data_IF_054450981575
#
_entry.id   IF_054450981575
#
_cell.length_a   1.000
_cell.length_b   1.000
_cell.length_c   1.000
_cell.angle_alpha   90.00
_cell.angle_beta   90.00
_cell.angle_gamma   90.00
#
_symmetry.space_group_name_H-M   'P 1'
#
loop_
_entity.id
_entity.type
_entity.pdbx_description
1 polymer ?
#
# COMPACT_ATOMS: atom_id res chain seq x y z
N UNK A 1 8.11 52.08 45.06
CA UNK A 1 9.49 52.40 45.99
C UNK A 1 9.19 52.48 46.98
N UNK A 2 9.78 51.48 48.08
CA UNK A 2 10.30 51.09 49.20
C UNK A 2 9.08 50.46 50.10
N UNK A 3 8.90 48.97 50.17
CA UNK A 3 9.27 48.24 50.81
C UNK A 3 8.31 48.12 52.68
N UNK A 4 8.24 47.12 53.05
CA UNK A 4 8.33 46.30 54.16
C UNK A 4 7.62 46.64 55.07
N UNK A 5 6.99 46.30 56.21
CA UNK A 5 6.85 44.26 57.02
C UNK A 5 6.13 44.40 57.93
N UNK A 6 5.62 43.28 58.81
CA UNK A 6 5.46 42.46 59.41
C UNK A 6 3.92 42.74 60.24
N UNK A 7 3.47 42.05 60.89
CA UNK A 7 3.74 40.39 61.56
C UNK A 7 2.65 39.74 62.67
N UNK A 8 2.47 38.55 62.42
CA UNK A 8 1.53 37.97 63.78
C UNK A 8 0.29 38.04 64.23
N UNK A 9 -0.30 36.82 64.08
CA UNK A 9 -1.42 36.30 64.98
C UNK A 9 -2.32 34.85 64.05
N UNK A 10 -2.49 33.69 64.59
CA UNK A 10 -2.31 32.98 65.76
C UNK A 10 -2.89 32.22 66.10
N UNK A 11 -3.84 31.10 65.90
CA UNK A 11 -4.70 30.18 66.07
C UNK A 11 -4.47 28.47 65.26
N UNK A 12 -3.88 27.69 65.79
CA UNK A 12 -3.66 26.51 66.44
C UNK A 12 -4.75 25.56 66.26
N UNK A 13 -4.76 24.36 65.71
CA UNK A 13 -5.36 23.51 66.54
C UNK A 13 -4.59 22.06 66.22
N UNK A 14 -4.21 21.05 66.84
CA UNK A 14 -3.49 19.74 67.55
C UNK A 14 -2.86 19.13 66.26
N UNK A 15 -1.51 19.21 67.12
CA UNK A 15 -0.76 17.94 66.86
C UNK A 15 -1.15 16.69 66.85
N UNK A 16 -2.02 15.93 65.63
CA UNK A 16 -1.95 14.20 66.12
C UNK A 16 -0.75 13.41 65.77
N UNK A 17 0.30 13.56 66.41
CA UNK A 17 1.68 12.52 66.01
C UNK A 17 1.03 10.72 65.47
N UNK A 18 0.84 10.46 64.39
CA UNK A 18 0.30 9.00 64.21
C UNK A 18 1.12 8.10 62.95
N UNK A 19 2.56 7.65 63.82
CA UNK A 19 3.11 6.63 62.83
C UNK A 19 3.54 6.77 61.66
N UNK A 20 5.07 6.76 61.61
CA UNK A 20 5.62 7.00 60.25
C UNK A 20 5.27 5.42 59.61
N UNK A 21 4.93 5.16 58.24
CA UNK A 21 4.99 4.04 57.75
C UNK A 21 6.04 3.88 57.46
N UNK A 22 6.92 2.61 57.17
CA UNK A 22 7.93 2.19 56.73
C UNK A 22 8.23 2.68 54.89
N UNK A 23 9.55 3.18 55.20
CA UNK A 23 10.01 4.02 53.87
C UNK A 23 10.20 2.68 52.51
N UNK A 24 8.63 2.84 51.81
CA UNK A 24 8.50 2.72 50.29
C UNK A 24 9.32 3.24 49.40
N UNK A 25 10.54 2.77 49.30
CA UNK A 25 11.43 3.73 47.88
C UNK A 25 10.53 3.63 46.81
N UNK A 26 10.43 4.29 46.13
CA UNK A 26 9.42 4.81 44.83
C UNK A 26 10.19 3.52 44.08
N UNK A 27 9.65 2.46 44.27
CA UNK A 27 9.81 1.13 42.74
C UNK A 27 9.41 2.65 41.21
N UNK A 28 10.19 3.10 40.63
CA UNK A 28 10.39 3.73 39.35
C UNK A 28 9.76 2.31 38.92
N UNK A 29 8.70 2.43 38.56
CA UNK A 29 8.02 1.91 37.03
C UNK A 29 8.99 2.74 35.68
N UNK A 30 9.78 1.62 36.07
CA UNK A 30 10.33 1.77 34.31
C UNK A 30 9.28 1.61 33.37
N UNK A 31 8.51 2.56 33.19
CA UNK A 31 7.36 2.91 32.12
C UNK A 31 8.43 2.56 31.15
N UNK A 32 8.67 1.31 30.06
CA UNK A 32 9.07 1.38 28.78
C UNK A 32 8.03 2.53 28.40
N UNK A 33 9.32 3.64 27.62
CA UNK A 33 7.77 3.93 26.42
C UNK A 33 7.93 2.77 25.21
N UNK A 34 6.51 2.37 25.21
CA UNK A 34 6.26 1.93 24.21
C UNK A 34 5.62 2.99 23.22
N UNK A 35 6.70 3.50 22.72
CA UNK A 35 6.90 4.67 21.60
C UNK A 35 7.16 3.14 20.31
N UNK A 36 5.43 2.38 20.10
CA UNK A 36 5.32 2.04 18.65
C UNK A 36 5.46 2.78 17.66
N UNK A 37 6.79 2.69 17.34
CA UNK A 37 7.27 2.99 15.79
C UNK A 37 6.53 2.73 14.83
N UNK A 38 5.46 2.54 14.73
CA UNK A 38 4.25 2.28 13.38
C UNK A 38 5.23 2.51 12.21
N UNK A 39 6.10 1.65 11.87
CA UNK A 39 7.11 2.22 10.37
C UNK A 39 5.75 1.25 8.93
N UNK A 40 5.77 2.29 8.00
CA UNK A 40 4.94 1.69 7.07
C UNK A 40 5.69 1.99 5.94
N UNK A 41 5.51 0.46 5.42
CA UNK A 41 6.19 0.49 4.12
C UNK A 41 5.41 0.94 2.60
N UNK A 42 5.84 1.81 1.95
CA UNK A 42 5.25 2.38 0.39
C UNK A 42 5.94 1.43 -0.35
N UNK A 43 5.00 0.64 -1.20
CA UNK A 43 5.56 -0.07 -2.30
C UNK A 43 4.60 0.35 -3.42
N UNK A 44 4.89 1.17 -4.10
CA UNK A 44 4.42 1.43 -5.63
C UNK A 44 4.81 0.40 -7.03
N UNK A 45 3.77 0.20 -7.58
CA UNK A 45 3.47 -0.22 -8.80
C UNK A 45 3.55 0.43 -10.11
N UNK A 46 4.06 0.20 -10.68
CA UNK A 46 4.01 0.73 -12.01
C UNK A 46 3.70 -0.24 -13.63
N UNK A 47 2.67 0.00 -13.78
CA UNK A 47 1.75 -0.67 -14.58
C UNK A 47 1.99 -0.17 -15.79
N UNK A 48 3.37 -0.04 -17.02
CA UNK A 48 3.40 0.38 -18.12
C UNK A 48 2.78 0.03 -19.22
N UNK A 49 2.46 -1.15 -19.96
CA UNK A 49 2.12 -1.31 -20.84
C UNK A 49 1.16 -3.17 -20.87
N UNK A 50 -0.01 -3.11 -21.63
CA UNK A 50 -0.07 -4.25 -21.80
C UNK A 50 -0.35 -4.59 -22.88
N UNK A 51 0.67 -5.63 -22.86
CA UNK A 51 1.03 -6.47 -25.01
C UNK A 51 -0.39 -7.84 -24.81
N UNK A 52 -1.21 -7.62 -25.60
CA UNK A 52 -2.33 -9.14 -25.73
C UNK A 52 -1.32 -9.19 -27.11
N UNK A 53 -0.94 -11.15 -26.17
CA UNK A 53 -0.60 -11.57 -27.10
C UNK A 53 -1.57 -12.85 -28.26
N UNK A 54 -2.57 -12.64 -27.47
CA UNK A 54 -4.13 -13.39 -27.79
C UNK A 54 -4.62 -12.88 -29.07
N UNK A 55 -4.52 -13.97 -29.82
CA UNK A 55 -5.43 -13.02 -31.43
C UNK A 55 -6.73 -14.07 -31.33
N UNK A 56 -6.95 -14.63 -30.32
CA UNK A 56 -8.39 -15.81 -30.13
C UNK A 56 -9.41 -15.13 -29.09
N UNK A 57 -8.85 -14.49 -28.12
CA UNK A 57 -10.25 -13.45 -27.56
C UNK A 57 -10.08 -12.10 -28.14
N UNK A 58 -11.32 -11.75 -27.77
CA UNK A 58 -11.76 -10.04 -27.63
C UNK A 58 -12.51 -9.87 -26.46
N UNK A 59 -12.20 -8.37 -25.59
CA UNK A 59 -13.15 -8.19 -24.98
C UNK A 59 -12.71 -7.27 -24.19
N UNK A 60 -13.22 -6.89 -22.88
CA UNK A 60 -13.10 -5.80 -21.64
C UNK A 60 -11.60 -6.65 -21.16
N UNK A 61 -11.19 -6.10 -20.66
CA UNK A 61 -10.06 -6.74 -20.01
C UNK A 61 -9.52 -5.62 -18.33
N UNK A 62 -9.32 -5.92 -17.40
CA UNK A 62 -9.01 -5.32 -16.20
C UNK A 62 -8.34 -5.65 -15.71
N UNK A 63 -7.09 -5.14 -15.20
CA UNK A 63 -5.80 -5.34 -14.54
C UNK A 63 -6.63 -5.05 -12.71
N UNK A 64 -6.88 -5.92 -11.95
CA UNK A 64 -6.91 -5.69 -10.54
C UNK A 64 -5.87 -6.35 -9.79
N UNK A 65 -5.07 -5.83 -8.74
CA UNK A 65 -4.01 -5.67 -7.87
C UNK A 65 -4.36 -5.79 -6.53
N UNK A 66 -3.90 -6.93 -5.72
CA UNK A 66 -3.96 -6.66 -4.39
C UNK A 66 -2.79 -7.72 -3.71
N UNK A 67 -2.60 -7.06 -2.47
CA UNK A 67 -1.44 -7.29 -1.43
C UNK A 67 -1.49 -8.05 -0.08
N UNK A 68 -0.85 -8.91 0.33
CA UNK A 68 -1.20 -9.88 1.81
C UNK A 68 0.51 -9.77 2.01
N UNK A 69 0.47 -10.44 3.28
CA UNK A 69 1.72 -11.07 3.68
C UNK A 69 1.56 -12.51 3.76
N UNK A 70 2.74 -13.56 3.37
CA UNK A 70 2.54 -14.83 2.92
C UNK A 70 1.98 -15.52 3.76
N UNK A 71 2.21 -14.91 5.04
CA UNK A 71 1.91 -16.05 6.20
C UNK A 71 0.27 -15.66 6.77
N UNK A 72 -0.42 -16.75 6.96
CA UNK A 72 -1.42 -16.44 7.30
C UNK A 72 -2.20 -16.17 8.28
N UNK A 73 -0.95 -15.82 9.43
CA UNK A 73 -1.31 -15.32 10.87
C UNK A 73 -1.07 -13.98 10.80
N UNK A 74 -0.68 -13.12 9.58
CA UNK A 74 -0.84 -11.85 9.75
C UNK A 74 -2.07 -11.16 8.54
N UNK A 75 -2.92 -10.68 9.31
CA UNK A 75 -4.37 -10.47 8.74
C UNK A 75 -4.11 -9.09 8.18
N UNK A 76 -2.89 -8.52 7.82
CA UNK A 76 -2.32 -7.00 7.63
C UNK A 76 -2.26 -7.38 6.27
N UNK A 77 -3.22 -6.58 5.29
CA UNK A 77 -3.47 -6.40 3.88
C UNK A 77 -2.83 -5.18 3.72
N UNK A 78 -2.17 -4.94 2.27
CA UNK A 78 -2.06 -3.50 1.97
C UNK A 78 -3.10 -2.56 1.42
N UNK A 79 -3.24 -1.60 2.00
CA UNK A 79 -4.01 -0.49 1.32
C UNK A 79 -3.59 0.32 0.56
N UNK A 80 -4.62 -0.11 -0.63
CA UNK A 80 -3.81 1.27 -1.44
C UNK A 80 -4.37 2.60 -1.42
N UNK A 81 -2.93 3.57 -1.43
CA UNK A 81 -3.00 4.65 -1.10
C UNK A 81 -3.06 6.15 -1.91
N UNK A 82 -2.28 5.87 -3.38
CA UNK A 82 -2.15 6.72 -3.93
C UNK A 82 -2.03 6.12 -5.63
N UNK A 83 -2.98 6.65 -6.20
CA UNK A 83 -2.94 6.44 -7.48
C UNK A 83 -2.63 7.47 -8.70
N UNK A 84 -1.79 7.53 -9.57
CA UNK A 84 -1.29 8.37 -10.29
C UNK A 84 -1.40 8.30 -11.88
N UNK A 85 -2.26 8.32 -12.72
CA UNK A 85 -2.28 7.96 -14.30
C UNK A 85 -0.87 8.97 -14.56
N UNK A 86 0.06 8.98 -15.35
CA UNK A 86 1.02 9.96 -15.60
C UNK A 86 1.33 10.31 -17.08
N UNK A 87 0.53 9.45 -17.68
CA UNK A 87 0.36 9.38 -19.28
C UNK A 87 -1.05 9.07 -19.19
N UNK A 88 -1.94 10.16 -20.30
CA UNK A 88 -3.23 9.64 -20.83
C UNK A 88 -3.14 8.04 -21.39
N UNK A 89 -4.11 7.29 -20.74
CA UNK A 89 -4.11 5.74 -21.96
C UNK A 89 -4.50 6.52 -23.65
N UNK A 90 -3.63 5.79 -24.27
CA UNK A 90 -4.09 5.73 -25.93
C UNK A 90 -5.14 5.01 -26.09
N UNK A 91 -6.44 5.00 -25.73
CA UNK A 91 -7.44 4.57 -25.98
C UNK A 91 -8.47 5.20 -26.68
N UNK A 92 -8.36 4.87 -27.95
CA UNK A 92 -9.36 5.53 -28.95
C UNK A 92 -11.11 5.18 -28.42
N UNK A 93 -11.72 6.56 -28.67
CA UNK A 93 -12.88 6.55 -28.24
C UNK A 93 -13.63 5.28 -28.23
N UNK A 94 -14.23 4.93 -27.23
CA UNK A 94 -15.43 3.50 -27.32
C UNK A 94 -14.68 2.35 -26.62
N UNK A 95 -13.24 2.72 -26.22
CA UNK A 95 -11.86 1.28 -25.73
C UNK A 95 -12.13 1.55 -24.65
N UNK A 96 -12.66 2.49 -23.41
CA UNK A 96 -12.47 2.51 -22.28
C UNK A 96 -13.96 2.22 -21.72
N UNK A 97 -14.07 2.22 -20.52
CA UNK A 97 -15.26 2.18 -19.70
C UNK A 97 -14.74 2.49 -18.75
N UNK A 98 -15.59 3.50 -17.78
CA UNK A 98 -15.57 4.00 -16.28
C UNK A 98 -14.28 4.51 -16.50
N UNK A 99 -13.63 4.58 -15.10
CA UNK A 99 -12.29 4.74 -14.24
C UNK A 99 -11.88 3.87 -13.60
N UNK A 100 -10.56 3.55 -13.27
CA UNK A 100 -9.39 3.22 -12.14
C UNK A 100 -10.59 3.07 -11.03
N UNK A 101 -10.31 2.06 -10.16
CA UNK A 101 -11.08 1.93 -9.10
C UNK A 101 -10.43 1.40 -7.60
N UNK A 102 -10.93 1.68 -6.66
CA UNK A 102 -10.35 0.93 -5.38
C UNK A 102 -11.54 0.55 -4.95
N UNK A 103 -10.96 -0.57 -4.09
CA UNK A 103 -12.26 -1.68 -3.43
C UNK A 103 -11.86 -1.95 -2.09
N UNK A 104 -12.33 -1.19 -1.11
CA UNK A 104 -11.98 -1.13 0.29
C UNK A 104 -12.55 -2.98 1.28
N UNK A 105 -13.37 -3.11 0.59
CA UNK A 105 -13.83 -4.50 0.98
C UNK A 105 -12.58 -5.78 1.06
N UNK A 106 -11.77 -5.91 -0.52
CA UNK A 106 -10.57 -6.44 -0.26
C UNK A 106 -9.36 -5.54 -0.60
N UNK A 107 -9.47 -4.50 -0.22
CA UNK A 107 -8.17 -3.74 -0.51
C UNK A 107 -7.55 -3.60 -1.90
N UNK A 108 -8.48 -3.69 -2.72
CA UNK A 108 -7.67 -4.19 -3.85
C UNK A 108 -7.75 -2.74 -4.83
N UNK A 109 -7.07 -2.63 -6.05
CA UNK A 109 -7.30 -1.48 -7.08
C UNK A 109 -6.98 -2.44 -8.08
N UNK A 110 -7.80 -2.04 -9.43
CA UNK A 110 -8.70 -2.40 -10.57
C UNK A 110 -7.89 -1.00 -11.83
N UNK A 111 -7.51 -1.50 -12.78
CA UNK A 111 -7.40 -0.36 -13.82
C UNK A 111 -8.83 0.08 -14.31
N UNK A 112 -8.40 0.83 -15.07
CA UNK A 112 -9.85 1.29 -15.55
C UNK A 112 -9.59 0.19 -17.08
N UNK A 113 -10.98 -0.43 -17.19
CA UNK A 113 -11.36 -1.30 -18.19
C UNK A 113 -11.18 -0.99 -19.06
N UNK A 114 -10.15 -1.49 -20.39
CA UNK A 114 -10.30 -1.39 -21.95
C UNK A 114 -9.97 -2.62 -22.39
N UNK A 115 -10.74 -1.91 -23.47
CA UNK A 115 -11.15 -3.12 -24.98
C UNK A 115 -10.05 -3.85 -25.97
N UNK A 116 -9.96 -4.87 -25.91
CA UNK A 116 -8.90 -5.48 -27.20
C UNK A 116 -9.75 -6.28 -27.84
N UNK A 117 -8.99 -6.03 -28.97
CA UNK A 117 -9.72 -7.09 -30.16
C UNK A 117 -9.48 -8.46 -30.33
N UNK A 118 -9.64 -9.26 -31.65
CA UNK A 118 -8.17 -10.62 -31.86
C UNK A 118 -7.42 -10.07 -32.88
N UNK A 119 -6.44 -9.18 -32.38
CA UNK A 119 -5.33 -9.13 -32.53
C UNK A 119 -3.99 -8.51 -31.83
N UNK A 120 -3.07 -8.66 -31.82
CA UNK A 120 -2.19 -8.47 -31.24
C UNK A 120 -1.70 -6.94 -31.21
N UNK A 121 -2.11 -6.46 -29.62
CA UNK A 121 -2.24 -5.25 -29.57
C UNK A 121 -1.82 -5.02 -28.47
N UNK A 122 -0.89 -3.75 -28.39
CA UNK A 122 0.09 -2.73 -27.00
C UNK A 122 -0.82 -1.91 -26.37
N UNK A 123 -1.11 -1.46 -25.21
CA UNK A 123 -2.23 -0.77 -24.85
C UNK A 123 -1.02 0.23 -23.56
N UNK A 124 -1.19 1.34 -23.91
CA UNK A 124 -0.40 1.89 -23.17
C UNK A 124 -0.98 2.26 -21.62
N UNK A 125 -0.82 1.98 -20.31
CA UNK A 125 -1.74 2.18 -18.92
C UNK A 125 -0.93 3.12 -18.34
N UNK A 126 -0.29 3.32 -18.46
CA UNK A 126 1.16 4.34 -17.66
C UNK A 126 0.22 4.49 -16.33
N UNK A 127 0.10 3.70 -15.72
CA UNK A 127 -0.71 4.37 -14.15
C UNK A 127 0.10 3.33 -12.89
N UNK A 128 0.56 4.21 -11.89
CA UNK A 128 1.21 4.00 -10.89
C UNK A 128 0.08 3.72 -10.05
N UNK A 129 0.46 2.57 -9.04
CA UNK A 129 -0.47 2.41 -7.30
C UNK A 129 0.32 2.24 -6.70
N UNK A 130 0.46 2.88 -5.17
CA UNK A 130 1.29 2.91 -4.21
C UNK A 130 0.27 2.16 -3.08
N UNK A 131 1.02 1.30 -2.62
CA UNK A 131 0.56 0.53 -1.16
C UNK A 131 0.68 0.67 0.18
N UNK A 132 0.15 1.04 0.85
CA UNK A 132 0.72 1.60 2.04
C UNK A 132 0.64 -0.39 3.06
N UNK A 133 2.20 -0.20 3.91
CA UNK A 133 1.96 -1.57 4.08
C UNK A 133 2.40 -1.46 5.29
N UNK A 134 1.75 -1.87 6.95
CA UNK A 134 1.57 -2.07 8.06
C UNK A 134 3.31 -2.33 8.62
N UNK A 135 4.31 -2.33 8.78
CA UNK A 135 5.39 -2.78 9.28
C UNK A 135 4.88 -3.32 10.88
N UNK A 136 4.50 -4.19 11.41
CA UNK A 136 4.53 -4.81 12.41
C UNK A 136 6.19 -5.28 13.25
N UNK A 137 6.92 -4.49 14.12
CA UNK A 137 8.44 -4.24 14.45
C UNK A 137 8.17 -5.54 15.52
N UNK A 138 7.17 -6.40 15.59
CA UNK A 138 7.08 -7.98 16.25
C UNK A 138 7.01 -8.87 15.10
N UNK A 139 8.69 -9.40 15.08
CA UNK A 139 8.48 -10.22 14.21
C UNK A 139 7.72 -11.00 12.95
N UNK A 140 8.06 -9.99 12.20
CA UNK A 140 7.82 -10.99 10.58
C UNK A 140 9.14 -11.67 10.70
N UNK A 141 8.66 -13.14 11.04
CA UNK A 141 9.47 -14.63 10.73
C UNK A 141 10.90 -13.60 9.29
N UNK A 142 12.43 -13.65 9.90
CA UNK A 142 12.92 -13.47 8.57
C UNK A 142 12.80 -13.87 7.37
N UNK A 143 11.60 -14.96 7.09
CA UNK A 143 11.18 -15.87 6.31
C UNK A 143 10.09 -15.31 5.39
N UNK A 144 9.41 -14.11 6.23
CA UNK A 144 8.13 -13.77 5.55
C UNK A 144 8.50 -13.01 3.80
N UNK A 145 7.34 -13.38 3.06
CA UNK A 145 7.66 -12.68 1.93
C UNK A 145 6.13 -11.85 2.03
N UNK A 146 6.13 -10.76 1.54
CA UNK A 146 4.78 -9.71 0.59
C UNK A 146 4.58 -10.66 -0.73
N UNK A 147 3.26 -11.24 -0.54
CA UNK A 147 2.63 -11.38 -1.54
C UNK A 147 1.53 -10.07 -2.69
N UNK A 148 2.25 -9.83 -3.72
CA UNK A 148 1.36 -9.18 -4.81
C UNK A 148 1.07 -9.80 -5.69
N UNK A 149 -0.72 -9.90 -5.83
CA UNK A 149 -1.32 -10.96 -6.54
C UNK A 149 -1.66 -9.99 -7.77
N UNK A 150 -1.39 -10.31 -8.82
CA UNK A 150 -2.05 -9.57 -10.01
C UNK A 150 -3.39 -10.17 -10.96
N UNK A 151 -4.63 -9.70 -11.31
CA UNK A 151 -5.56 -10.65 -11.47
C UNK A 151 -5.91 -10.22 -13.19
N UNK A 152 -6.15 -11.23 -13.49
CA UNK A 152 -6.52 -10.65 -15.11
C UNK A 152 -8.24 -10.79 -14.98
N UNK A 153 -8.94 -9.67 -14.87
CA UNK A 153 -9.94 -9.70 -15.16
C UNK A 153 -10.47 -9.54 -16.63
N UNK A 154 -11.49 -10.29 -17.01
CA UNK A 154 -11.90 -10.76 -18.60
C UNK A 154 -13.80 -10.31 -18.62
N UNK A 155 -14.32 -9.64 -19.69
CA UNK A 155 -15.82 -9.77 -19.69
C UNK A 155 -15.91 -9.81 -21.65
N UNK A 156 -16.68 -10.95 -21.92
CA UNK A 156 -17.13 -10.84 -23.17
C UNK A 156 -17.58 -9.34 -23.88
N UNK A 157 -17.56 -9.18 -25.20
CA UNK A 157 -17.51 -7.96 -25.67
C UNK A 157 -19.12 -7.23 -25.93
N UNK A 158 -20.05 -8.56 -26.08
CA UNK A 158 -21.53 -8.34 -25.68
C UNK A 158 -21.58 -7.47 -24.56
N UNK A 159 -21.13 -7.35 -23.77
CA UNK A 159 -21.47 -7.17 -22.48
C UNK A 159 -21.54 -5.99 -22.29
N UNK A 160 -22.39 -4.78 -22.01
CA UNK A 160 -21.95 -4.02 -21.48
C UNK A 160 -22.82 -3.22 -20.12
N UNK A 161 -22.54 -1.84 -19.66
CA UNK A 161 -23.29 -1.10 -18.43
C UNK A 161 -22.99 -2.33 -17.53
N UNK A 162 -24.21 -2.45 -16.58
CA UNK A 162 -24.07 -3.09 -15.01
C UNK A 162 -23.46 -4.97 -15.34
N UNK A 163 -23.75 -5.39 -16.86
CA UNK A 163 -23.59 -6.61 -17.09
C UNK A 163 -21.78 -6.83 -17.35
N UNK A 164 -21.39 -6.07 -17.83
CA UNK A 164 -20.05 -5.59 -17.78
C UNK A 164 -19.69 -6.03 -16.69
N UNK A 165 -19.96 -5.03 -15.57
CA UNK A 165 -19.39 -5.04 -14.68
C UNK A 165 -19.48 -6.08 -13.31
N UNK A 166 -20.26 -6.92 -13.48
CA UNK A 166 -20.99 -8.17 -13.01
C UNK A 166 -19.86 -9.32 -13.23
N UNK A 167 -19.34 -8.89 -14.72
CA UNK A 167 -18.14 -10.29 -15.20
C UNK A 167 -16.43 -9.80 -14.86
N UNK A 168 -16.59 -8.22 -14.63
CA UNK A 168 -15.41 -7.99 -14.13
C UNK A 168 -14.77 -8.02 -12.85
N UNK A 169 -16.06 -7.99 -11.88
CA UNK A 169 -16.46 -8.16 -10.31
C UNK A 169 -16.89 -9.60 -9.92
N UNK A 170 -16.65 -10.53 -11.23
CA UNK A 170 -16.22 -12.05 -11.23
C UNK A 170 -15.27 -12.79 -10.92
N UNK A 171 -15.27 -14.19 -11.62
CA UNK A 171 -13.94 -15.02 -10.90
C UNK A 171 -12.50 -13.86 -12.11
N UNK A 172 -11.30 -14.24 -11.55
CA UNK A 172 -10.64 -13.53 -12.49
C UNK A 172 -9.85 -14.82 -13.32
N UNK A 173 -9.79 -14.66 -14.83
CA UNK A 173 -9.80 -15.18 -16.36
C UNK A 173 -7.91 -15.59 -15.87
N UNK A 174 -7.12 -15.38 -15.06
CA UNK A 174 -5.46 -15.39 -14.89
C UNK A 174 -5.45 -15.04 -13.73
N UNK A 175 -4.36 -15.15 -12.69
CA UNK A 175 -3.80 -14.59 -11.42
C UNK A 175 -2.55 -15.10 -11.81
N UNK A 176 -1.44 -13.78 -11.09
CA UNK A 176 -0.04 -14.09 -11.42
C UNK A 176 0.34 -13.37 -9.71
N UNK A 177 1.25 -14.38 -9.54
CA UNK A 177 1.77 -13.80 -7.95
C UNK A 177 3.41 -13.62 -7.49
N UNK A 178 3.79 -12.36 -7.43
CA UNK A 178 5.04 -12.10 -6.74
C UNK A 178 5.39 -12.31 -5.89
N UNK A 179 6.41 -12.88 -4.90
CA UNK A 179 6.56 -13.16 -3.45
C UNK A 179 7.81 -12.10 -3.50
N UNK A 180 7.60 -11.26 -2.73
CA UNK A 180 8.56 -10.23 -2.70
C UNK A 180 9.16 -10.53 -1.30
N UNK A 181 10.48 -10.54 -1.16
CA UNK A 181 11.38 -11.24 0.09
C UNK A 181 11.62 -10.55 0.81
N UNK A 182 11.24 -10.29 2.60
CA UNK A 182 11.17 -9.50 3.74
C UNK A 182 12.73 -8.42 3.45
N UNK A 183 13.59 -8.87 2.76
CA UNK A 183 15.13 -8.30 2.66
C UNK A 183 15.02 -7.09 1.55
N UNK A 184 14.10 -7.72 0.37
CA UNK A 184 13.61 -6.44 -0.72
C UNK A 184 12.82 -5.33 -0.29
N UNK A 185 11.82 -5.36 1.12
CA UNK A 185 11.23 -4.42 1.81
C UNK A 185 11.65 -3.11 2.37
N UNK A 186 13.59 -3.74 2.23
CA UNK A 186 14.28 -2.71 2.85
C UNK A 186 14.91 -1.87 1.51
N UNK A 187 14.46 -1.73 0.17
CA UNK A 187 14.30 -0.60 -0.67
C UNK A 187 14.97 -1.41 -2.15
N UNK A 188 13.82 -1.75 -2.84
CA UNK A 188 13.99 -2.19 -4.03
C UNK A 188 13.13 -1.22 -5.36
N UNK A 189 14.41 -1.64 -6.43
CA UNK A 189 13.53 -0.93 -7.68
C UNK A 189 14.06 -2.11 -8.38
N UNK A 190 12.92 -2.49 -9.30
CA UNK A 190 12.94 -3.51 -9.86
C UNK A 190 12.18 -3.61 -11.32
N UNK A 191 12.13 -3.91 -12.67
CA UNK A 191 11.49 -4.44 -13.96
C UNK A 191 11.00 -5.90 -13.68
N UNK A 192 10.02 -5.98 -13.26
CA UNK A 192 9.01 -7.53 -13.04
C UNK A 192 7.77 -7.89 -13.94
N UNK A 193 8.10 -8.16 -15.28
CA UNK A 193 7.01 -8.30 -15.99
C UNK A 193 5.93 -9.65 -15.81
N UNK A 194 4.75 -9.38 -16.02
CA UNK A 194 3.67 -10.29 -15.63
C UNK A 194 3.24 -10.79 -16.77
N UNK A 195 3.42 -12.44 -16.54
CA UNK A 195 2.42 -13.20 -18.01
C UNK A 195 1.58 -13.81 -17.25
N UNK A 196 0.46 -13.97 -18.37
CA UNK A 196 -1.05 -14.68 -17.93
C UNK A 196 -0.70 -15.57 -19.33
N UNK A 197 -1.01 -16.92 -18.90
CA UNK A 197 -1.06 -18.02 -19.74
C UNK A 197 -2.29 -18.50 -20.07
N UNK A 198 -2.88 -18.65 -18.96
CA UNK A 198 -4.45 -19.48 -18.86
C UNK A 198 -5.79 -18.41 -19.88
N UNK A 199 -5.08 -19.17 -20.71
CA UNK A 199 -6.47 -18.80 -22.41
C UNK A 199 -6.06 -17.24 -22.60
N UNK A 200 -5.39 -17.11 -22.02
CA UNK A 200 -5.41 -15.37 -22.28
C UNK A 200 -3.57 -15.11 -22.27
N UNK A 201 -3.63 -15.17 -23.18
CA UNK A 201 -1.70 -15.29 -23.62
C UNK A 201 -1.63 -13.95 -23.24
N UNK A 202 -0.71 -12.83 -22.46
CA UNK A 202 -1.11 -11.91 -22.18
C UNK A 202 0.46 -11.26 -21.27
N UNK A 203 1.21 -10.50 -21.85
CA UNK A 203 2.34 -9.90 -20.86
C UNK A 203 2.09 -8.72 -20.70
N UNK A 204 2.15 -8.20 -18.87
CA UNK A 204 2.59 -6.93 -18.56
C UNK A 204 3.32 -6.24 -18.06
N UNK A 205 3.91 -4.88 -18.62
CA UNK A 205 5.45 -4.62 -18.18
C UNK A 205 5.07 -3.78 -17.38
N UNK A 206 5.66 -4.27 -15.99
CA UNK A 206 5.58 -3.66 -14.67
C UNK A 206 6.95 -3.24 -13.74
N UNK A 207 6.33 -2.20 -13.24
CA UNK A 207 8.14 -1.85 -12.18
C UNK A 207 7.69 -1.86 -10.83
N UNK A 208 8.60 -2.48 -9.94
CA UNK A 208 7.86 -2.11 -8.63
C UNK A 208 9.12 -1.46 -7.76
N UNK A 209 8.49 -0.30 -7.13
CA UNK A 209 9.22 0.67 -6.02
C UNK A 209 8.97 0.35 -4.85
N UNK A 210 10.03 -0.04 -3.79
CA UNK A 210 9.45 -0.56 -2.47
C UNK A 210 10.87 0.93 -1.63
N UNK A 211 9.89 1.55 -1.16
CA UNK A 211 10.27 2.65 0.04
C UNK A 211 10.03 2.74 1.36
N UNK A 212 10.69 2.53 2.74
CA UNK A 212 10.33 2.65 4.00
C UNK A 212 9.65 3.80 4.40
N UNK A 213 8.79 4.15 4.85
CA UNK A 213 8.31 5.73 5.12
C UNK A 213 8.51 5.21 6.94
N UNK A 214 9.45 6.03 7.59
CA UNK A 214 9.20 6.32 8.66
C UNK A 214 7.79 7.07 9.21
N UNK A 215 7.36 6.74 10.64
CA UNK A 215 6.07 7.65 11.43
C UNK A 215 6.86 8.29 12.12
N UNK A 216 6.17 10.01 12.11
CA UNK A 216 6.87 10.80 13.11
C UNK A 216 7.03 10.83 14.04
N UNK A 217 8.37 11.06 15.14
CA UNK A 217 8.22 11.05 16.77
C UNK A 217 8.02 12.65 16.68
N UNK A 218 7.55 13.25 17.46
CA UNK A 218 7.06 14.60 18.38
C UNK A 218 8.34 15.12 18.77
N UNK A 219 8.83 16.01 17.88
CA UNK A 219 10.15 16.77 18.13
C UNK A 219 11.40 16.44 17.50
N UNK A 220 11.47 15.49 15.93
CA UNK A 220 12.74 16.08 15.36
C UNK A 220 11.81 16.07 13.93
N UNK A 221 12.42 17.14 13.45
CA UNK A 221 11.67 17.61 11.85
C UNK A 221 11.95 16.60 10.87
N UNK A 222 11.22 16.08 10.30
CA UNK A 222 10.88 15.14 8.83
C UNK A 222 12.02 15.69 7.83
N UNK A 223 13.01 14.26 8.00
CA UNK A 223 13.70 14.71 6.10
C UNK A 223 12.69 13.62 5.29
N UNK A 224 11.91 14.85 4.78
CA UNK A 224 11.85 14.52 3.50
C UNK A 224 12.48 13.31 2.60
N UNK A 225 12.43 12.21 2.57
CA UNK A 225 13.39 11.36 1.42
C UNK A 225 12.62 11.98 0.25
N UNK A 226 13.95 12.50 -0.54
CA UNK A 226 13.48 12.79 -1.89
C UNK A 226 13.77 11.86 -2.68
N UNK A 227 12.57 10.92 -3.29
CA UNK A 227 12.78 9.76 -4.19
C UNK A 227 13.29 10.16 -5.59
N UNK A 228 14.22 10.37 -6.04
CA UNK A 228 14.72 10.55 -7.71
C UNK A 228 14.14 9.84 -8.65
N UNK A 229 12.94 9.92 -9.40
CA UNK A 229 12.96 9.77 -10.65
C UNK A 229 13.58 10.01 -11.45
N UNK A 230 14.08 8.17 -11.87
CA UNK A 230 14.81 8.05 -12.91
C UNK A 230 13.78 8.01 -14.08
N UNK A 231 13.34 9.06 -14.90
CA UNK A 231 13.14 9.33 -15.85
C UNK A 231 14.04 9.06 -17.14
N UNK A 232 13.99 7.50 -17.52
CA UNK A 232 14.98 6.80 -18.36
C UNK A 232 14.41 7.42 -19.79
N UNK A 233 15.42 8.38 -20.36
CA UNK A 233 14.91 8.96 -21.62
C UNK A 233 15.45 7.61 -22.80
N UNK A 234 14.82 6.71 -23.48
CA UNK A 234 15.53 6.16 -24.49
C UNK A 234 16.12 6.97 -25.58
N UNK A 235 16.97 6.27 -25.96
CA UNK A 235 18.19 6.71 -26.80
C UNK A 235 17.69 6.00 -28.55
#
# INVERSE_FOLDING_TARGET
MFHNLGWFIGLNYQVRSVKKPPDAKPRLAKVKPVAMLDTVQEIAIYIHRFHNLDLFQQGWYQIKLTMRWEDSEYTSVGTPARVVQYEAPDLGSGNSYGVWKIDDTDNSFSTQPFKIKYARQDILLSIMISFNFPLVKYEAPSTSAVILKFELMYAPILEAGPELQASLDASPAAVHEFRIPSKALLGLHSYCPVHFDAFHAVLVDVSIHICLLRSYTPGKRSSSIVVYFWVGRES
#
